data_IF_061352601612
#
_entry.id   IF_061352601612
#
_cell.length_a   1.000
_cell.length_b   1.000
_cell.length_c   1.000
_cell.angle_alpha   90.00
_cell.angle_beta   90.00
_cell.angle_gamma   90.00
#
_symmetry.space_group_name_H-M   'P 1'
#
loop_
_entity.id
_entity.type
_entity.pdbx_description
1 polymer ?
#
# COMPACT_ATOMS: atom_id res chain seq x y z
N UNK A 1 -25.81 -1.31 10.79
CA UNK A 1 -24.98 -0.57 11.81
C UNK A 1 -23.56 0.08 11.24
N UNK A 2 -23.03 1.00 11.20
CA UNK A 2 -21.31 0.80 10.50
C UNK A 2 -20.54 0.22 11.89
N UNK A 3 -20.01 -0.16 11.80
CA UNK A 3 -19.00 -0.44 12.40
C UNK A 3 -17.73 0.26 13.01
N UNK A 4 -17.62 0.15 14.50
CA UNK A 4 -16.26 1.35 14.81
C UNK A 4 -15.30 1.56 13.59
N UNK A 5 -15.06 0.00 13.39
CA UNK A 5 -13.71 0.11 12.13
C UNK A 5 -14.02 0.77 11.05
N UNK A 6 -15.31 0.67 10.37
CA UNK A 6 -15.80 1.46 9.16
C UNK A 6 -15.63 2.96 9.17
N UNK A 7 -16.30 3.39 10.17
CA UNK A 7 -15.80 4.98 10.98
C UNK A 7 -14.37 5.56 11.29
N UNK A 8 -13.73 4.82 11.42
CA UNK A 8 -12.50 5.09 11.55
C UNK A 8 -11.93 5.20 10.30
N UNK A 9 -11.87 4.24 9.43
CA UNK A 9 -11.28 4.48 7.83
C UNK A 9 -11.82 5.54 7.45
N UNK A 10 -13.39 5.65 7.29
CA UNK A 10 -13.54 6.83 6.68
C UNK A 10 -12.82 8.45 7.68
N UNK A 11 -12.54 8.77 8.70
CA UNK A 11 -11.83 9.60 9.23
C UNK A 11 -10.38 9.53 9.24
N UNK A 12 -9.32 8.29 8.89
CA UNK A 12 -8.32 7.97 8.06
C UNK A 12 -8.24 8.43 6.45
N UNK A 13 -8.99 8.19 6.10
CA UNK A 13 -8.82 8.46 4.61
C UNK A 13 -9.86 10.17 4.28
N UNK A 14 -10.07 10.85 4.92
CA UNK A 14 -10.07 12.53 5.20
C UNK A 14 -8.89 12.85 5.61
N UNK A 15 -8.42 12.13 6.63
CA UNK A 15 -6.73 12.73 7.17
C UNK A 15 -5.64 12.07 6.40
N UNK A 16 -5.45 11.26 5.65
CA UNK A 16 -4.75 11.58 4.15
C UNK A 16 -4.73 12.33 2.60
N UNK A 17 -5.96 12.24 2.64
CA UNK A 17 -6.69 13.67 2.02
C UNK A 17 -6.38 14.95 1.94
N UNK A 18 -6.80 15.70 3.72
CA UNK A 18 -6.85 17.07 3.55
C UNK A 18 -5.62 17.14 4.25
N UNK A 19 -4.58 16.12 5.42
CA UNK A 19 -3.38 16.64 6.14
C UNK A 19 -1.88 16.22 5.70
N UNK A 20 -2.20 14.84 4.57
CA UNK A 20 -1.26 13.91 4.09
C UNK A 20 -0.56 14.60 2.48
N UNK A 21 -2.19 15.06 1.78
CA UNK A 21 -2.14 15.39 0.43
C UNK A 21 -1.50 14.44 -0.54
N UNK A 22 -2.55 12.84 -0.35
CA UNK A 22 -2.40 12.14 -1.36
C UNK A 22 -3.78 12.49 -2.39
N UNK A 23 -3.05 12.06 -3.64
CA UNK A 23 -4.06 12.10 -4.50
C UNK A 23 -5.16 11.13 -4.84
N UNK A 24 -6.02 11.57 -5.53
CA UNK A 24 -7.39 10.94 -5.63
C UNK A 24 -7.26 9.49 -5.76
N UNK A 25 -6.48 8.97 -6.76
CA UNK A 25 -6.04 7.50 -6.71
C UNK A 25 -5.79 6.78 -5.58
N UNK A 26 -5.04 7.13 -4.93
CA UNK A 26 -4.01 7.07 -3.98
C UNK A 26 -5.23 6.50 -2.86
N UNK A 27 -5.96 7.62 -2.69
CA UNK A 27 -7.05 7.44 -1.36
C UNK A 27 -8.06 6.54 -1.93
N UNK A 28 -8.61 6.13 -3.20
CA UNK A 28 -9.85 5.25 -3.57
C UNK A 28 -8.74 3.79 -3.49
N UNK A 29 -7.79 3.70 -3.88
CA UNK A 29 -6.65 2.41 -3.23
C UNK A 29 -6.92 1.92 -2.32
N UNK A 30 -6.33 2.63 -1.17
CA UNK A 30 -6.51 2.44 0.00
C UNK A 30 -8.12 2.29 0.27
N UNK A 31 -8.72 2.85 0.02
CA UNK A 31 -9.96 2.59 0.12
C UNK A 31 -10.42 1.01 -0.13
N UNK A 32 -10.49 0.94 -1.21
CA UNK A 32 -10.61 -0.89 -1.73
C UNK A 32 -9.96 -2.21 -1.10
N UNK A 33 -8.40 -1.63 -0.40
CA UNK A 33 -7.33 -2.38 0.12
C UNK A 33 -8.24 -2.60 1.67
N UNK A 34 -8.42 -1.55 2.10
CA UNK A 34 -9.09 -1.68 3.54
C UNK A 34 -10.45 -2.40 3.59
N UNK A 35 -11.32 -1.86 2.85
CA UNK A 35 -12.57 -2.55 2.55
C UNK A 35 -12.36 -4.22 2.35
N UNK A 36 -11.75 -4.44 1.36
CA UNK A 36 -11.01 -5.86 1.65
C UNK A 36 -10.94 -6.61 2.47
N UNK A 37 -9.61 -5.74 3.19
CA UNK A 37 -9.43 -6.27 4.82
C UNK A 37 -10.81 -6.80 5.85
N UNK A 38 -11.88 -5.67 5.51
CA UNK A 38 -12.81 -5.84 6.31
C UNK A 38 -13.86 -7.04 5.66
N UNK A 39 -13.99 -7.23 4.46
CA UNK A 39 -14.55 -8.18 4.26
C UNK A 39 -13.55 -9.94 4.85
N UNK A 40 -12.25 -9.61 4.37
CA UNK A 40 -11.67 -10.92 4.97
C UNK A 40 -11.99 -11.05 6.73
N UNK A 41 -12.13 -9.92 7.46
CA UNK A 41 -12.27 -10.23 8.90
C UNK A 41 -13.48 -10.80 9.04
N UNK A 42 -14.61 -10.39 8.30
CA UNK A 42 -16.33 -10.84 8.64
C UNK A 42 -15.71 -12.34 8.25
N UNK A 43 -15.37 -12.88 6.76
CA UNK A 43 -15.32 -14.30 6.78
C UNK A 43 -14.25 -15.06 7.78
N UNK A 44 -13.72 -14.52 8.31
CA UNK A 44 -13.14 -15.40 10.17
C UNK A 44 -13.38 -14.87 10.89
N UNK A 45 -14.57 -14.36 10.87
CA UNK A 45 -15.10 -14.09 12.47
C UNK A 45 -14.77 -13.09 13.10
N UNK A 46 -13.91 -12.13 12.69
CA UNK A 46 -12.77 -11.64 13.69
C UNK A 46 -14.07 -10.45 14.11
N UNK A 47 -13.76 -9.62 15.25
CA UNK A 47 -14.48 -8.31 15.66
C UNK A 47 -14.04 -7.99 14.55
N UNK A 48 -14.86 -6.35 14.42
CA UNK A 48 -14.81 -5.43 13.79
C UNK A 48 -14.44 -4.37 14.73
N UNK A 49 -14.02 -4.67 15.53
CA UNK A 49 -13.18 -3.49 16.44
C UNK A 49 -11.75 -2.71 15.86
N UNK A 50 -11.38 -2.40 16.16
CA UNK A 50 -9.95 -1.72 16.26
C UNK A 50 -8.75 -2.49 16.51
N UNK A 51 -9.08 -2.58 18.18
CA UNK A 51 -7.94 -3.82 18.69
C UNK A 51 -8.66 -5.02 17.97
N UNK A 52 -9.25 -5.78 17.65
CA UNK A 52 -9.57 -7.06 16.77
C UNK A 52 -9.11 -7.47 15.97
N UNK A 53 -9.53 -6.36 14.43
CA UNK A 53 -8.83 -6.22 13.62
C UNK A 53 -7.03 -5.82 13.48
N UNK A 54 -6.58 -5.27 14.02
CA UNK A 54 -5.27 -4.14 14.17
C UNK A 54 -3.97 -4.95 14.97
N UNK A 55 -4.41 -6.65 14.51
CA UNK A 55 -3.71 -7.63 15.30
C UNK A 55 -2.49 -8.07 14.07
N UNK A 56 -1.11 -8.34 14.76
CA UNK A 56 -0.04 -9.01 13.90
C UNK A 56 -0.81 -10.05 13.16
N UNK A 57 -1.53 -11.02 13.56
CA UNK A 57 -2.36 -12.26 12.86
C UNK A 57 -3.20 -11.92 12.33
N UNK A 58 -3.82 -11.11 12.18
CA UNK A 58 -4.93 -10.84 11.37
C UNK A 58 -4.08 -10.56 9.78
N UNK A 59 -3.05 -9.21 10.24
CA UNK A 59 -2.15 -9.11 9.10
C UNK A 59 -1.58 -10.00 8.21
N UNK A 60 -0.83 -11.40 8.93
CA UNK A 60 -0.45 -12.76 8.82
C UNK A 60 -1.27 -12.82 8.07
N UNK A 61 -2.95 -14.01 8.52
CA UNK A 61 -3.42 -14.27 7.90
C UNK A 61 -4.13 -13.97 6.52
N UNK A 62 -4.08 -11.88 6.26
CA UNK A 62 -4.57 -11.63 5.26
C UNK A 62 -3.69 -11.77 3.74
N UNK A 63 -2.38 -11.38 4.45
CA UNK A 63 -1.33 -11.94 3.32
C UNK A 63 -1.30 -13.01 2.67
N UNK A 64 -1.44 -14.19 3.84
CA UNK A 64 -1.41 -15.52 3.59
C UNK A 64 -2.65 -15.94 2.35
N UNK A 65 -3.80 -15.40 2.38
CA UNK A 65 -4.99 -15.30 1.76
C UNK A 65 -4.95 -14.26 0.49
N UNK A 66 -4.33 -13.40 0.55
CA UNK A 66 -3.92 -12.99 -0.72
C UNK A 66 -3.16 -13.71 -1.74
N UNK A 67 -1.68 -14.38 -0.88
CA UNK A 67 -1.00 -15.08 -1.89
C UNK A 67 -2.01 -16.35 -2.77
N UNK A 68 -2.59 -16.90 -1.50
CA UNK A 68 -3.42 -18.36 -2.24
C UNK A 68 -4.04 -17.94 -3.24
N UNK A 69 -4.79 -16.70 -2.91
CA UNK A 69 -5.23 -16.03 -4.08
C UNK A 69 -4.93 -15.85 -5.53
N UNK A 70 -3.42 -16.06 -5.22
CA UNK A 70 -2.92 -15.69 -6.75
C UNK A 70 -2.19 -14.48 -7.10
N UNK A 71 -2.45 -13.37 -5.76
CA UNK A 71 -2.41 -11.71 -6.19
C UNK A 71 -0.57 -11.81 -6.28
N UNK A 72 -0.42 -11.08 -6.96
CA UNK A 72 0.87 -10.16 -7.44
C UNK A 72 1.83 -9.92 -5.91
N UNK A 73 2.80 -10.08 -5.79
CA UNK A 73 3.37 -9.70 -4.56
C UNK A 73 3.74 -7.82 -4.22
N UNK A 74 3.33 -7.11 -6.11
CA UNK A 74 3.43 -5.56 -5.52
C UNK A 74 1.75 -5.30 -5.00
N UNK A 75 0.84 -6.11 -5.36
CA UNK A 75 -0.56 -5.85 -4.54
C UNK A 75 -0.66 -5.89 -3.87
N UNK A 76 -0.25 -7.37 -3.01
CA UNK A 76 0.17 -7.37 -1.43
C UNK A 76 0.68 -6.81 -1.24
N UNK A 77 2.10 -6.13 -1.08
CA UNK A 77 2.37 -5.02 -0.90
C UNK A 77 2.00 -3.79 -0.38
N UNK A 78 1.43 -3.53 -1.09
CA UNK A 78 0.46 -1.97 -1.35
C UNK A 78 -0.86 -2.05 -0.55
N UNK A 79 -1.71 -3.21 -0.52
CA UNK A 79 -2.67 -3.45 0.75
C UNK A 79 -2.12 -3.56 1.78
N UNK A 80 -0.77 -4.49 2.17
CA UNK A 80 -0.19 -4.00 3.33
C UNK A 80 0.36 -2.92 3.90
N UNK A 81 0.86 -1.75 2.65
CA UNK A 81 1.27 -0.45 2.75
C UNK A 81 -0.14 0.40 3.44
N UNK A 82 -1.11 0.47 3.23
CA UNK A 82 -2.27 0.75 3.52
C UNK A 82 -2.80 0.43 4.74
N UNK A 83 -3.07 -0.75 5.14
CA UNK A 83 -2.77 -1.73 6.82
C UNK A 83 -1.77 -0.64 7.41
N UNK A 84 -0.63 -0.77 7.01
CA UNK A 84 0.54 -0.08 8.15
C UNK A 84 -0.18 1.40 8.23
N UNK A 85 -0.38 2.11 6.84
CA UNK A 85 -0.82 3.72 7.42
C UNK A 85 -1.91 3.71 8.22
N UNK A 86 -2.70 3.48 7.89
CA UNK A 86 -3.97 3.19 8.70
C UNK A 86 -3.58 2.98 10.12
N UNK A 87 -2.93 1.71 10.65
CA UNK A 87 -2.25 1.26 12.12
C UNK A 87 -1.92 2.35 12.38
N UNK A 88 -1.10 3.21 11.92
CA UNK A 88 -0.05 4.77 12.44
C UNK A 88 -0.72 5.79 12.52
N UNK A 89 -1.80 5.44 11.80
CA UNK A 89 -2.86 6.54 12.07
C UNK A 89 -3.87 6.30 13.32
N UNK A 90 -4.31 5.16 14.02
CA UNK A 90 -4.77 4.90 14.77
C UNK A 90 -3.85 5.18 16.22
N UNK A 91 -2.49 4.80 16.06
CA UNK A 91 -1.85 4.76 16.97
C UNK A 91 -1.76 6.35 17.39
N UNK A 92 -1.23 7.23 16.41
CA UNK A 92 -1.62 8.46 16.55
C UNK A 92 -2.82 9.30 17.23
N UNK A 93 -3.97 8.33 16.84
CA UNK A 93 -5.28 9.01 17.54
C UNK A 93 -5.71 8.56 18.77
N UNK A 94 -4.84 7.66 19.44
CA UNK A 94 -4.49 7.08 20.66
C UNK A 94 -5.72 6.20 20.63
N UNK A 95 -5.95 5.54 19.19
CA UNK A 95 -7.21 4.11 19.32
C UNK A 95 -6.42 3.38 19.43
N UNK A 96 -4.97 2.66 19.39
CA UNK A 96 -3.87 1.77 19.54
C UNK A 96 -3.09 2.53 20.63
N UNK A 97 -2.71 1.51 21.35
CA UNK A 97 -1.32 1.72 22.12
C UNK A 97 -0.13 1.39 21.73
N UNK A 98 0.29 0.33 21.05
CA UNK A 98 1.17 -0.44 20.46
C UNK A 98 0.76 -0.10 18.52
N UNK A 99 2.00 0.01 17.57
CA UNK A 99 1.70 -0.03 16.75
C UNK A 99 2.12 -1.67 16.07
N UNK A 100 1.10 -2.36 15.70
CA UNK A 100 1.29 -4.06 15.67
C UNK A 100 1.43 -4.21 13.96
N UNK A 101 1.85 -3.18 12.77
CA UNK A 101 2.10 -3.66 11.87
C UNK A 101 3.59 -3.62 11.49
N UNK A 102 4.23 -2.66 12.88
CA UNK A 102 5.78 -2.49 13.12
C UNK A 102 7.14 -4.11 12.83
N UNK A 103 6.24 -5.48 13.01
CA UNK A 103 6.67 -6.77 13.22
C UNK A 103 6.17 -7.19 11.61
N UNK A 104 5.28 -7.18 11.09
CA UNK A 104 4.98 -7.00 9.59
C UNK A 104 5.54 -7.13 8.58
N UNK A 105 6.68 -7.82 8.24
CA UNK A 105 7.16 -7.65 6.88
C UNK A 105 6.52 -7.63 5.80
N UNK A 106 6.73 -6.96 4.69
CA UNK A 106 5.91 -6.86 3.62
C UNK A 106 6.82 -7.97 2.47
N UNK A 107 6.07 -8.54 1.44
CA UNK A 107 6.65 -9.54 0.74
C UNK A 107 8.08 -8.55 -0.09
N UNK A 108 8.88 -9.92 -0.16
CA UNK A 108 10.24 -8.80 -0.65
C UNK A 108 9.88 -8.55 -2.14
N UNK A 109 9.35 -7.26 -2.53
CA UNK A 109 9.49 -7.40 -4.47
C UNK A 109 10.76 -7.27 -4.83
N UNK A 110 10.80 -8.09 -5.89
CA UNK A 110 11.78 -8.22 -6.55
C UNK A 110 11.93 -6.95 -7.68
N UNK A 111 12.88 -6.84 -6.69
CA UNK A 111 13.76 -5.04 -7.81
C UNK A 111 13.54 -5.74 -8.95
N UNK A 112 13.30 -5.59 -9.93
CA UNK A 112 13.83 -5.40 -11.36
C UNK A 112 15.22 -5.33 -11.18
N UNK A 113 16.63 -6.14 -11.42
CA UNK A 113 17.96 -5.87 -11.78
C UNK A 113 17.46 -4.30 -12.61
N UNK A 114 18.05 -3.55 -11.96
CA UNK A 114 18.42 -2.35 -12.84
C UNK A 114 19.21 -2.38 -14.27
N UNK A 115 18.39 -2.70 -15.34
CA UNK A 115 18.83 -2.51 -16.67
C UNK A 115 20.02 -1.57 -16.29
N UNK A 116 21.15 -1.90 -16.18
CA UNK A 116 22.36 -1.25 -17.03
C UNK A 116 22.08 -1.30 -18.17
N UNK A 117 21.68 0.12 -18.69
CA UNK A 117 21.98 0.45 -19.62
C UNK A 117 23.46 0.77 -20.41
N UNK A 118 23.75 -0.36 -21.55
CA UNK A 118 25.07 -0.14 -21.91
C UNK A 118 25.21 1.27 -22.02
N UNK A 119 26.44 1.48 -22.00
CA UNK A 119 27.15 3.24 -22.26
C UNK A 119 26.41 3.55 -24.26
N UNK A 120 26.25 2.84 -24.81
CA UNK A 120 25.88 3.15 -25.97
C UNK A 120 24.51 3.04 -26.22
N UNK A 121 23.80 2.55 -25.29
CA UNK A 121 22.41 2.89 -25.11
C UNK A 121 21.86 4.14 -24.15
N UNK A 122 22.94 4.40 -23.40
CA UNK A 122 22.78 5.67 -22.80
C UNK A 122 22.93 6.83 -23.64
N UNK A 123 23.97 6.37 -24.96
CA UNK A 123 24.17 7.48 -25.79
C UNK A 123 23.05 7.79 -27.04
N UNK A 124 22.50 6.48 -26.81
CA UNK A 124 20.79 6.60 -27.95
C UNK A 124 19.81 7.70 -27.32
N UNK A 125 19.74 7.25 -25.84
CA UNK A 125 19.23 7.82 -25.27
C UNK A 125 18.71 9.59 -25.10
N UNK A 126 20.58 9.94 -25.21
CA UNK A 126 20.88 11.37 -24.97
C UNK A 126 20.72 12.19 -26.29
N UNK A 127 20.79 11.10 -27.72
CA UNK A 127 20.44 12.01 -28.71
C UNK A 127 19.19 12.72 -29.30
N UNK A 128 19.39 13.88 -29.58
CA UNK A 128 17.92 14.47 -29.51
C UNK A 128 17.20 14.27 -30.55
N UNK A 129 16.24 13.22 -30.63
CA UNK A 129 15.73 13.43 -31.64
C UNK A 129 14.14 13.35 -30.83
N UNK A 130 13.07 14.06 -32.01
CA UNK A 130 12.05 15.21 -31.60
C UNK A 130 10.94 14.61 -30.42
N UNK A 131 11.15 13.03 -30.17
CA UNK A 131 9.97 12.57 -29.35
C UNK A 131 10.06 12.08 -28.07
N UNK A 132 11.48 12.30 -27.76
CA UNK A 132 12.37 11.82 -26.62
C UNK A 132 11.79 12.35 -25.38
N UNK A 133 11.27 13.52 -25.43
CA UNK A 133 10.99 14.07 -24.16
C UNK A 133 9.91 13.07 -22.98
N UNK A 134 9.06 12.01 -23.93
CA UNK A 134 8.26 10.77 -23.21
C UNK A 134 9.61 10.27 -22.65
N UNK A 135 10.36 9.69 -23.56
CA UNK A 135 11.13 8.40 -23.28
C UNK A 135 12.17 8.73 -21.66
N UNK A 136 12.60 10.14 -22.31
CA UNK A 136 13.48 10.81 -20.88
C UNK A 136 12.86 10.77 -19.43
N UNK A 137 11.55 11.23 -19.77
CA UNK A 137 10.30 11.23 -18.42
C UNK A 137 10.32 9.92 -17.94
N UNK A 138 10.21 8.83 -18.09
CA UNK A 138 10.32 7.61 -18.44
C UNK A 138 11.37 6.95 -17.31
N UNK A 139 12.72 7.10 -17.87
CA UNK A 139 14.09 7.28 -17.60
C UNK A 139 13.81 7.75 -16.28
N UNK A 140 13.94 9.01 -16.15
CA UNK A 140 13.72 9.55 -14.66
C UNK A 140 12.87 8.94 -13.85
N UNK A 141 11.63 8.83 -14.31
CA UNK A 141 10.53 7.69 -13.21
C UNK A 141 11.33 6.26 -13.06
N UNK A 142 11.91 5.71 -13.77
CA UNK A 142 13.19 4.82 -13.59
C UNK A 142 14.13 4.60 -12.67
N UNK A 143 14.70 5.72 -12.53
CA UNK A 143 15.68 6.38 -11.69
C UNK A 143 15.37 5.95 -9.98
N UNK A 144 13.91 7.01 -10.12
CA UNK A 144 13.67 6.89 -8.64
C UNK A 144 12.75 6.07 -8.06
N UNK A 145 12.15 4.80 -9.16
CA UNK A 145 12.03 3.81 -8.46
C UNK A 145 12.71 2.69 -8.54
#
# INVERSE_FOLDING_TARGET
>A
MESELNKTIKKFLEYVEKERGFSKHTIEAYNRDLLQFIQFLKEKNVALTIEGAMRKQSFRAFMFQLSNMGQRPRSIARKIAALKSFSRFCVRKGLLQTNPSKVVSTPKLDKPLPVFLTQKQTEEIKTPSGNKFETLRDFTVLEFF
#
